data_IF_585814668129
#
_entry.id   IF_585814668129
#
_cell.length_a   1.000
_cell.length_b   1.000
_cell.length_c   1.000
_cell.angle_alpha   90.00
_cell.angle_beta   90.00
_cell.angle_gamma   90.00
#
_symmetry.space_group_name_H-M   'P 1'
#
loop_
_entity.id
_entity.type
_entity.pdbx_description
1 polymer ?
#
# COMPACT_ATOMS: atom_id res chain seq x y z
N UNK A 1 -2.13 -8.62 17.24
CA UNK A 1 -2.74 -8.61 15.64
C UNK A 1 -2.16 -7.57 15.18
N UNK A 2 -1.55 -7.96 14.02
CA UNK A 2 -1.45 -7.11 13.03
C UNK A 2 -1.92 -7.04 11.76
N UNK A 3 -1.72 -6.23 10.46
CA UNK A 3 -2.27 -6.55 8.71
C UNK A 3 -1.19 -7.15 8.68
N UNK A 4 -1.95 -8.48 7.11
CA UNK A 4 -0.83 -8.80 6.21
C UNK A 4 -1.53 -8.70 5.33
N UNK A 5 -0.63 -8.16 4.10
CA UNK A 5 -1.47 -8.31 2.46
C UNK A 5 -0.84 -9.72 2.02
N UNK A 6 -1.57 -10.10 1.41
CA UNK A 6 -1.48 -11.74 0.95
C UNK A 6 -2.04 -12.03 -0.40
N UNK A 7 -1.61 -12.85 -0.85
CA UNK A 7 -2.32 -12.96 -2.33
C UNK A 7 -3.44 -13.94 -1.61
N UNK A 8 -4.64 -14.19 -2.27
CA UNK A 8 -6.17 -14.60 -2.27
C UNK A 8 -6.26 -16.27 -3.15
N UNK A 9 -5.07 -16.48 -2.83
CA UNK A 9 -4.50 -18.05 -3.49
C UNK A 9 -4.34 -19.72 -2.34
N UNK A 10 -4.83 -19.15 -1.26
CA UNK A 10 -4.86 -19.91 -0.13
C UNK A 10 -3.51 -20.87 -0.14
N UNK A 11 -2.70 -20.56 -0.60
CA UNK A 11 -0.87 -20.84 -0.86
C UNK A 11 0.21 -20.49 0.47
N UNK A 12 0.29 -21.28 1.53
CA UNK A 12 0.99 -21.07 2.29
C UNK A 12 2.79 -20.63 2.46
N UNK A 13 2.59 -21.03 0.63
CA UNK A 13 4.20 -20.68 0.80
C UNK A 13 3.71 -18.79 -0.67
N UNK A 14 3.05 -18.42 -0.70
CA UNK A 14 2.79 -17.36 -1.45
C UNK A 14 3.86 -16.03 -0.81
N UNK A 15 4.18 -15.05 -1.52
CA UNK A 15 4.35 -14.30 -0.56
C UNK A 15 3.48 -12.99 0.21
N UNK A 16 4.01 -13.02 1.18
CA UNK A 16 3.09 -12.10 2.11
C UNK A 16 3.99 -10.90 2.21
N UNK A 17 3.41 -9.54 3.01
CA UNK A 17 3.72 -8.49 3.61
C UNK A 17 3.50 -8.11 4.98
N UNK A 18 3.44 -7.94 6.10
CA UNK A 18 2.98 -8.13 7.49
C UNK A 18 3.54 -6.47 8.19
N UNK A 19 2.20 -6.06 8.71
CA UNK A 19 2.75 -4.91 9.44
C UNK A 19 2.17 -5.09 10.84
N UNK A 20 2.59 -3.98 11.58
CA UNK A 20 1.62 -3.45 13.00
C UNK A 20 0.91 -2.88 12.44
N UNK A 21 -0.45 -2.54 13.02
CA UNK A 21 -1.51 -1.37 12.29
C UNK A 21 -1.08 -0.32 12.22
N UNK A 22 -0.27 -0.06 13.43
CA UNK A 22 0.71 1.23 13.70
C UNK A 22 1.76 1.63 12.57
N UNK A 23 2.23 0.37 12.40
CA UNK A 23 3.61 0.56 11.34
C UNK A 23 2.58 0.52 10.11
N UNK A 24 1.58 -0.24 9.14
CA UNK A 24 0.74 0.09 8.30
C UNK A 24 0.40 1.57 8.13
N UNK A 25 -0.37 2.18 9.43
CA UNK A 25 -0.83 3.38 8.91
C UNK A 25 0.49 4.70 8.90
N UNK A 26 1.26 4.45 9.22
CA UNK A 26 2.69 5.18 8.88
C UNK A 26 3.32 4.61 7.89
N UNK A 27 2.96 3.52 7.32
CA UNK A 27 3.03 3.32 5.39
C UNK A 27 2.60 4.05 4.88
N UNK A 28 1.30 4.11 5.19
CA UNK A 28 -0.02 5.07 4.33
C UNK A 28 0.29 6.45 4.18
N UNK A 29 0.84 7.10 5.26
CA UNK A 29 0.84 8.52 5.68
C UNK A 29 2.39 8.96 4.85
N UNK A 30 3.30 8.27 4.63
CA UNK A 30 4.56 7.88 4.12
C UNK A 30 4.14 7.96 2.49
N UNK A 31 3.33 7.28 1.71
CA UNK A 31 2.87 7.35 0.82
C UNK A 31 1.87 8.55 0.56
N UNK A 32 1.00 8.66 0.92
CA UNK A 32 0.35 9.90 1.07
C UNK A 32 1.05 11.56 0.50
N UNK A 33 2.32 11.36 1.60
CA UNK A 33 2.73 12.36 1.09
C UNK A 33 3.87 12.24 -0.05
N UNK A 34 4.63 11.41 -0.55
CA UNK A 34 5.19 11.05 -1.73
C UNK A 34 4.11 11.14 -2.81
N UNK A 35 2.92 11.29 -2.60
CA UNK A 35 1.52 11.48 -4.03
C UNK A 35 1.52 13.00 -3.54
N UNK A 36 2.26 13.92 -2.55
CA UNK A 36 2.03 14.85 -2.20
C UNK A 36 0.65 15.48 -1.88
N UNK A 37 -0.22 15.04 -0.60
CA UNK A 37 -0.96 15.19 0.31
C UNK A 37 -0.84 14.54 1.55
N UNK A 38 -1.36 14.93 2.13
CA UNK A 38 -1.25 14.52 4.03
C UNK A 38 -2.73 13.51 3.77
N UNK A 39 -2.51 12.24 4.98
CA UNK A 39 -3.63 11.50 4.87
C UNK A 39 -4.38 11.82 5.99
N UNK A 40 -3.37 12.39 7.17
CA UNK A 40 -4.54 12.67 8.34
C UNK A 40 -5.62 13.66 7.51
N UNK A 41 -5.77 14.76 6.76
CA UNK A 41 -6.62 15.26 6.30
C UNK A 41 -7.61 14.92 5.65
N UNK A 42 -7.22 13.71 5.16
CA UNK A 42 -8.51 12.76 4.27
C UNK A 42 -9.69 12.59 5.46
N UNK A 43 -11.00 12.30 4.81
CA UNK A 43 -11.94 12.00 5.32
C UNK A 43 -11.80 10.10 5.70
N UNK A 44 -11.98 10.18 7.12
CA UNK A 44 -11.11 8.20 7.33
C UNK A 44 -10.29 8.48 8.45
N UNK A 45 -9.44 9.46 8.36
CA UNK A 45 -8.12 9.52 9.09
C UNK A 45 -8.16 10.67 9.83
N UNK A 46 -9.11 11.63 10.19
CA UNK A 46 -9.10 11.84 11.05
C UNK A 46 -9.69 13.62 10.35
N UNK A 47 -9.54 13.82 9.18
CA UNK A 47 -9.94 15.17 8.40
C UNK A 47 -10.99 14.92 8.16
N UNK A 48 -11.70 16.06 7.10
CA UNK A 48 -12.98 15.66 6.04
C UNK A 48 -12.59 16.30 4.62
N UNK A 49 -11.47 16.61 4.08
CA UNK A 49 -11.21 16.22 2.81
C UNK A 49 -11.28 14.96 1.92
N UNK A 50 -12.14 15.22 0.89
CA UNK A 50 -13.15 14.00 0.55
C UNK A 50 -11.58 13.40 -0.89
N UNK A 51 -11.75 11.98 -0.61
CA UNK A 51 -10.98 11.38 -1.98
C UNK A 51 -11.15 11.92 -3.14
N UNK A 52 -12.36 12.29 -3.67
CA UNK A 52 -12.84 12.66 -4.39
C UNK A 52 -11.34 13.87 -4.92
N UNK A 53 -11.13 14.66 -4.31
CA UNK A 53 -10.39 15.85 -4.34
C UNK A 53 -8.95 15.60 -4.57
N UNK A 54 -8.13 14.43 -4.31
CA UNK A 54 -6.53 14.59 -4.54
C UNK A 54 -6.98 13.39 -5.98
N UNK A 55 -5.92 13.21 -7.09
CA UNK A 55 -5.58 12.68 -7.92
C UNK A 55 -4.93 11.58 -7.60
N UNK A 56 -4.87 10.34 -7.22
CA UNK A 56 -3.97 9.38 -7.14
C UNK A 56 -4.74 7.91 -7.37
N UNK A 57 -3.73 7.57 -7.64
CA UNK A 57 -4.11 5.62 -8.13
C UNK A 57 -3.85 5.02 -6.99
N UNK A 58 -3.42 4.97 -5.95
CA UNK A 58 -2.97 4.54 -4.82
C UNK A 58 -4.52 4.57 -3.69
N UNK A 59 -5.20 5.30 -4.03
CA UNK A 59 -7.07 5.24 -2.98
C UNK A 59 -7.16 3.93 -2.64
N UNK A 60 -7.36 2.74 -3.18
CA UNK A 60 -7.82 1.63 -3.29
C UNK A 60 -6.57 0.82 -2.18
N UNK A 61 -5.71 1.39 -2.01
CA UNK A 61 -4.56 1.06 -0.90
C UNK A 61 -4.59 1.60 0.22
N UNK A 62 -5.01 3.41 -0.27
CA UNK A 62 -4.63 3.69 0.89
C UNK A 62 -5.99 4.18 1.43
N UNK A 63 -7.35 4.11 1.43
CA UNK A 63 -8.71 4.07 1.76
C UNK A 63 -9.53 2.67 1.88
N UNK A 64 -8.43 1.96 2.23
CA UNK A 64 -9.23 0.28 2.72
C UNK A 64 -8.89 0.21 4.24
N UNK A 65 -10.25 -0.32 4.28
CA UNK A 65 -10.44 -1.04 5.98
C UNK A 65 -9.09 -1.97 6.08
N UNK A 66 -8.23 -2.00 7.55
CA UNK A 66 -7.12 -2.70 8.09
C UNK A 66 -7.61 -4.25 8.00
N UNK A 67 -8.75 -4.55 8.43
CA UNK A 67 -9.04 -5.70 8.76
C UNK A 67 -10.18 -6.46 7.69
N UNK A 68 -10.59 -6.12 6.78
CA UNK A 68 -11.71 -6.98 5.55
C UNK A 68 -11.36 -6.30 4.21
N UNK A 69 -11.77 -7.12 3.20
CA UNK A 69 -11.46 -6.90 2.29
C UNK A 69 -10.68 -7.30 1.30
N UNK A 70 -10.46 -6.58 -0.07
CA UNK A 70 -9.41 -7.19 -1.14
C UNK A 70 -9.50 -6.23 -1.92
N UNK A 71 -8.25 -6.15 -2.82
CA UNK A 71 -8.13 -5.44 -3.70
C UNK A 71 -8.19 -6.24 -4.92
N UNK A 72 -9.05 -5.91 -6.09
CA UNK A 72 -9.42 -6.71 -6.77
C UNK A 72 -8.13 -6.68 -8.32
N UNK A 73 -8.22 -7.63 -9.07
CA UNK A 73 -6.80 -7.45 -10.22
C UNK A 73 -6.91 -5.89 -10.92
N UNK A 74 -7.71 -5.38 -11.10
CA UNK A 74 -7.99 -3.96 -11.97
C UNK A 74 -7.41 -2.73 -11.00
N UNK A 75 -7.63 -3.54 -9.60
CA UNK A 75 -6.96 -2.16 -8.60
C UNK A 75 -5.47 -2.17 -8.88
N UNK A 76 -5.16 -3.41 -8.50
CA UNK A 76 -3.81 -4.18 -7.97
C UNK A 76 -2.92 -3.62 -9.31
N UNK A 77 -3.45 -3.86 -10.74
CA UNK A 77 -2.65 -3.17 -12.39
C UNK A 77 -3.06 -2.01 -11.87
N UNK A 78 -3.69 -1.33 -11.21
CA UNK A 78 -3.92 0.43 -11.93
C UNK A 78 -2.80 1.08 -10.48
N UNK A 79 -2.35 0.27 -9.16
CA UNK A 79 -1.85 0.95 -8.16
C UNK A 79 -0.24 0.32 -8.55
N UNK A 80 0.19 -0.41 -9.27
CA UNK A 80 1.76 -1.06 -8.97
C UNK A 80 2.63 -0.39 -10.10
N UNK A 81 2.14 0.22 -11.12
CA UNK A 81 3.04 1.46 -11.60
C UNK A 81 3.39 2.56 -10.29
N UNK A 82 2.47 2.70 -9.80
CA UNK A 82 2.89 3.95 -8.88
C UNK A 82 3.79 3.35 -7.71
N UNK A 83 3.44 2.33 -7.19
CA UNK A 83 4.07 1.75 -6.04
C UNK A 83 5.70 2.19 -6.34
N UNK A 84 6.10 1.45 -8.05
CA UNK A 84 7.46 0.90 -8.68
C UNK A 84 7.95 2.31 -8.73
N UNK A 85 6.81 3.91 -9.17
CA UNK A 85 7.27 5.15 -9.74
C UNK A 85 8.41 5.46 -8.25
N UNK A 86 7.47 5.31 -7.29
CA UNK A 86 7.65 5.54 -5.82
C UNK A 86 8.89 5.27 -5.28
N UNK A 87 9.31 3.74 -5.40
CA UNK A 87 10.34 3.60 -4.92
C UNK A 87 12.13 3.58 -6.63
N UNK A 88 11.52 4.03 -7.21
CA UNK A 88 12.67 4.44 -8.18
C UNK A 88 12.88 6.15 -7.83
N UNK A 89 12.25 6.66 -6.91
CA UNK A 89 12.07 8.02 -6.36
C UNK A 89 13.25 7.86 -5.57
N UNK A 90 14.49 7.70 -6.12
CA UNK A 90 15.87 7.96 -5.38
C UNK A 90 15.94 9.27 -4.28
N UNK A 91 15.74 9.07 -2.91
CA UNK A 91 16.14 10.45 -2.15
C UNK A 91 17.56 10.47 -1.75
N UNK A 92 18.41 11.15 -1.57
CA UNK A 92 19.96 11.10 -1.71
C UNK A 92 19.76 11.14 0.22
N UNK A 93 18.99 11.33 0.74
CA UNK A 93 19.51 11.36 2.44
C UNK A 93 19.34 9.77 2.99
N UNK A 94 20.40 8.93 3.86
CA UNK A 94 20.47 7.92 4.76
C UNK A 94 19.10 7.94 6.06
N UNK A 95 18.01 8.65 5.30
CA UNK A 95 17.28 8.32 6.52
C UNK A 95 16.55 6.66 6.75
N UNK A 96 17.09 6.51 7.83
CA UNK A 96 17.04 4.85 7.83
C UNK A 96 14.87 4.68 7.91
N UNK A 97 14.53 5.63 8.16
CA UNK A 97 12.87 5.73 8.33
C UNK A 97 12.51 5.18 6.99
N UNK A 98 12.98 6.17 5.78
CA UNK A 98 12.92 5.98 4.35
C UNK A 98 13.26 5.20 3.83
N UNK A 99 14.41 4.76 3.78
CA UNK A 99 15.07 3.29 3.45
C UNK A 99 14.29 1.75 4.13
N UNK A 100 13.63 1.83 5.08
CA UNK A 100 12.07 1.10 5.25
C UNK A 100 11.29 1.23 4.91
N UNK A 101 10.46 2.28 4.14
CA UNK A 101 9.66 2.45 3.81
C UNK A 101 9.71 1.82 2.55
N UNK A 102 11.05 2.39 1.58
CA UNK A 102 10.81 1.93 0.46
C UNK A 102 11.10 0.55 0.74
N UNK A 103 12.00 -0.56 1.10
CA UNK A 103 11.67 -1.63 1.38
C UNK A 103 10.07 -2.35 1.65
N UNK A 104 9.30 -1.75 2.46
CA UNK A 104 7.78 -1.75 2.83
C UNK A 104 7.15 -2.02 1.42
N UNK A 105 7.24 -0.77 0.28
CA UNK A 105 6.96 -0.82 -0.91
C UNK A 105 7.70 -2.03 -1.94
N UNK A 106 8.93 -2.20 -1.72
CA UNK A 106 9.08 -3.06 -2.49
C UNK A 106 8.79 -4.48 -2.53
N UNK A 107 8.39 -4.91 -1.15
CA UNK A 107 8.16 -6.07 -0.57
C UNK A 107 6.10 -6.18 -1.16
N UNK A 108 5.43 -5.04 -1.12
CA UNK A 108 4.14 -4.70 -1.45
C UNK A 108 3.78 -5.21 -3.24
N UNK A 109 5.27 -4.64 -3.40
CA UNK A 109 5.07 -4.53 -5.33
C UNK A 109 5.25 -6.11 -5.65
N UNK A 110 6.50 -6.78 -4.90
CA UNK A 110 6.39 -8.54 -5.16
C UNK A 110 5.15 -8.91 -4.79
N UNK A 111 4.04 -8.69 -3.66
CA UNK A 111 2.84 -9.43 -3.68
C UNK A 111 2.29 -8.93 -4.85
N UNK A 112 2.00 -7.65 -5.20
CA UNK A 112 0.47 -7.65 -5.90
C UNK A 112 1.14 -8.36 -7.39
N UNK A 113 2.47 -7.97 -7.39
CA UNK A 113 3.24 -8.21 -8.87
C UNK A 113 2.31 -9.86 -9.13
N UNK A 114 2.98 -10.85 -7.99
CA UNK A 114 2.52 -12.05 -7.48
C UNK A 114 1.24 -12.62 -7.89
N UNK A 115 0.08 -11.12 -7.15
CA UNK A 115 -1.63 -11.30 -7.47
C UNK A 115 -1.97 -11.31 -9.17
N UNK A 116 -1.44 -10.15 -9.68
CA UNK A 116 -1.14 -10.32 -10.94
C UNK A 116 -0.96 -11.33 -11.87
N UNK A 117 0.17 -11.97 -11.74
CA UNK A 117 0.69 -13.32 -12.21
C UNK A 117 -0.13 -14.38 -12.07
N UNK A 118 -1.07 -14.78 -10.79
CA UNK A 118 -1.48 -15.98 -10.09
C UNK A 118 -3.14 -15.35 -10.76
N UNK A 119 -3.39 -14.16 -11.20
CA UNK A 119 -4.89 -14.01 -11.86
C UNK A 119 -5.89 -13.76 -10.55
N UNK A 120 -4.86 -13.56 -9.19
CA UNK A 120 -5.75 -13.43 -7.58
C UNK A 120 -5.94 -12.19 -7.23
N UNK A 121 -6.57 -12.18 -6.50
CA UNK A 121 -6.99 -11.15 -5.72
C UNK A 121 -6.07 -10.94 -4.75
N UNK A 122 -5.61 -9.44 -3.81
CA UNK A 122 -4.75 -9.01 -2.56
C UNK A 122 -5.77 -9.13 -1.41
N UNK A 123 -5.80 -9.58 -0.58
CA UNK A 123 -6.88 -9.83 0.54
C UNK A 123 -5.46 -9.12 1.78
N UNK A 124 -6.74 -8.58 2.54
CA UNK A 124 -6.28 -7.79 3.65
C UNK A 124 -6.61 -8.75 5.40
N UNK A 125 -5.56 -9.58 5.89
CA UNK A 125 -5.82 -10.38 7.04
C UNK A 125 -4.71 -9.97 8.32
#
# INVERSE_FOLDING_TARGET
MGLMLSPGDDEVTSPDVSWSYTGFNMFREWLARAEGFTLAEMNGFGGDRMWSSVSTTLEPLLDHPDDEGSLTLAQCAAILPRLEAITDQHQEDGDPVHERRVDDVRQLVTVVKYCLAKEVELIFC
#
